data_IF_284485661548
#
_entry.id   IF_284485661548
#
_cell.length_a   1.000
_cell.length_b   1.000
_cell.length_c   1.000
_cell.angle_alpha   90.00
_cell.angle_beta   90.00
_cell.angle_gamma   90.00
#
_symmetry.space_group_name_H-M   'P 1'
#
loop_
_entity.id
_entity.type
_entity.pdbx_description
1 polymer ?
#
# COMPACT_ATOMS: atom_id res chain seq x y z
N UNK A 1 22.68 6.96 -7.81
CA UNK A 1 21.16 6.79 -8.19
C UNK A 1 20.58 5.64 -7.55
N UNK A 2 20.91 4.24 -7.88
CA UNK A 2 20.73 3.57 -6.95
C UNK A 2 20.21 3.07 -5.80
N UNK A 3 21.13 3.63 -5.06
CA UNK A 3 21.20 3.24 -3.27
C UNK A 3 19.91 4.92 -2.81
N UNK A 4 19.47 5.98 -4.01
CA UNK A 4 18.17 6.36 -2.95
C UNK A 4 16.89 6.01 -3.90
N UNK A 5 17.13 4.94 -4.69
CA UNK A 5 16.06 4.29 -5.05
C UNK A 5 15.40 3.39 -3.88
N UNK A 6 16.26 2.29 -3.87
CA UNK A 6 16.23 1.74 -2.64
C UNK A 6 16.00 2.57 -1.20
N UNK A 7 16.41 3.28 -0.44
CA UNK A 7 15.82 3.91 0.55
C UNK A 7 13.97 4.55 0.20
N UNK A 8 14.33 5.01 -0.76
CA UNK A 8 12.63 5.58 -1.27
C UNK A 8 11.35 4.39 -1.02
N UNK A 9 12.32 3.01 -1.52
CA UNK A 9 11.79 2.18 -1.30
C UNK A 9 10.85 1.47 -0.24
N UNK A 10 11.77 1.50 1.10
CA UNK A 10 12.51 1.41 2.44
C UNK A 10 11.24 2.58 3.26
N UNK A 11 11.51 3.28 2.83
CA UNK A 11 10.39 4.61 3.25
C UNK A 11 9.03 4.37 3.06
N UNK A 12 8.58 3.79 1.99
CA UNK A 12 7.16 3.56 1.29
C UNK A 12 6.03 2.30 1.96
N UNK A 13 7.24 1.29 1.62
CA UNK A 13 7.00 0.11 2.40
C UNK A 13 6.64 0.52 3.85
N UNK A 14 7.43 1.27 5.02
CA UNK A 14 7.52 1.53 6.36
C UNK A 14 6.19 2.58 6.26
N UNK A 15 6.18 3.22 5.84
CA UNK A 15 5.02 4.47 5.60
C UNK A 15 3.47 3.76 5.68
N UNK A 16 3.88 2.96 4.38
CA UNK A 16 2.44 2.62 3.77
C UNK A 16 1.96 1.56 5.14
N UNK A 17 3.17 0.95 5.33
CA UNK A 17 2.58 -0.37 6.30
C UNK A 17 2.06 0.20 7.97
N UNK A 18 3.02 1.36 8.50
CA UNK A 18 2.33 1.69 9.62
C UNK A 18 0.99 2.72 10.02
N UNK A 19 1.13 3.58 9.19
CA UNK A 19 0.24 4.31 8.73
C UNK A 19 -1.09 3.41 8.38
N UNK A 20 -1.11 2.07 7.53
CA UNK A 20 -1.79 1.56 7.75
C UNK A 20 -2.56 0.48 8.85
N UNK A 21 -1.32 0.56 9.96
CA UNK A 21 -1.97 0.03 11.22
C UNK A 21 -2.80 0.82 12.05
N UNK A 22 -1.96 2.22 12.00
CA UNK A 22 -2.75 3.03 12.73
C UNK A 22 -4.14 3.27 12.08
N UNK A 23 -4.49 3.68 10.56
CA UNK A 23 -5.90 3.58 10.02
C UNK A 23 -6.50 2.38 10.58
N UNK A 24 -6.30 1.63 11.11
CA UNK A 24 -7.22 -0.16 10.95
C UNK A 24 -7.46 0.10 12.65
N UNK A 25 -6.73 0.69 13.52
CA UNK A 25 -6.68 0.85 14.42
C UNK A 25 -7.85 1.86 15.00
N UNK A 26 -7.65 3.50 14.45
CA UNK A 26 -8.78 3.96 14.30
C UNK A 26 -10.14 3.73 13.61
N UNK A 27 -9.93 3.12 12.89
CA UNK A 27 -10.96 2.48 12.49
C UNK A 27 -12.37 2.08 13.08
N UNK A 28 -11.24 0.64 13.62
CA UNK A 28 -11.48 -0.23 14.53
C UNK A 28 -12.25 0.77 15.65
N UNK A 29 -11.72 1.93 16.20
CA UNK A 29 -12.36 2.00 17.40
C UNK A 29 -14.17 3.24 16.43
N UNK A 30 -13.83 3.44 15.64
CA UNK A 30 -15.17 3.99 15.15
C UNK A 30 -16.38 3.02 14.87
N UNK A 31 -16.15 2.16 14.60
CA UNK A 31 -17.49 0.84 14.32
C UNK A 31 -17.40 -0.11 15.12
N UNK A 32 -16.83 -0.61 15.77
CA UNK A 32 -17.33 -1.59 16.91
C UNK A 32 -18.21 -2.38 17.18
N UNK A 33 -17.63 -3.51 15.71
CA UNK A 33 -18.66 -4.31 15.13
C UNK A 33 -18.31 -5.58 16.04
N UNK A 34 -18.98 -5.96 16.54
CA UNK A 34 -19.25 -7.36 17.04
C UNK A 34 -18.81 -8.65 16.09
N UNK A 35 -17.72 -9.77 16.65
CA UNK A 35 -17.58 -10.85 15.69
C UNK A 35 -18.28 -12.31 15.50
N UNK A 36 -18.36 -12.66 14.18
CA UNK A 36 -19.00 -13.92 14.08
C UNK A 36 -19.36 -15.01 15.31
N UNK A 37 -19.81 -15.43 15.81
CA UNK A 37 -19.56 -16.79 16.94
C UNK A 37 -20.19 -17.66 16.87
N UNK A 38 -19.39 -18.04 15.25
CA UNK A 38 -19.69 -19.37 14.48
C UNK A 38 -18.91 -20.82 15.14
N UNK A 39 -17.62 -21.09 15.52
CA UNK A 39 -16.71 -22.03 15.74
C UNK A 39 -16.19 -21.66 17.40
N UNK A 40 -15.91 -20.72 18.22
CA UNK A 40 -15.16 -20.75 19.14
C UNK A 40 -16.57 -19.47 20.19
N UNK A 41 -17.16 -19.80 20.95
CA UNK A 41 -17.97 -18.71 21.98
C UNK A 41 -16.83 -18.14 22.59
N UNK A 42 -15.54 -18.98 22.93
CA UNK A 42 -14.94 -18.25 24.54
C UNK A 42 -13.66 -17.07 23.97
N UNK A 43 -13.36 -17.11 21.99
CA UNK A 43 -12.68 -16.09 21.73
C UNK A 43 -13.19 -14.49 22.12
N UNK A 44 -13.00 -14.21 23.53
CA UNK A 44 -13.42 -12.51 23.74
C UNK A 44 -12.52 -12.08 22.87
N UNK A 45 -11.97 -11.85 21.66
CA UNK A 45 -11.33 -10.26 21.49
C UNK A 45 -11.78 -9.32 21.56
N UNK A 46 -10.90 -8.64 21.97
CA UNK A 46 -11.99 -7.16 22.71
C UNK A 46 -12.00 -6.20 21.88
N UNK A 47 -11.10 -6.61 20.31
CA UNK A 47 -11.37 -5.76 19.04
C UNK A 47 -12.19 -5.95 18.12
N UNK A 48 -12.67 -4.68 17.35
CA UNK A 48 -14.08 -4.45 16.98
C UNK A 48 -13.45 -5.95 15.56
N UNK A 49 -14.42 -6.24 15.04
CA UNK A 49 -14.36 -7.05 13.57
C UNK A 49 -14.55 -6.25 12.25
N UNK A 50 -14.60 -5.11 12.28
CA UNK A 50 -14.57 -4.24 11.44
C UNK A 50 -13.23 -3.15 10.85
N UNK A 51 -13.11 -2.70 10.24
CA UNK A 51 -12.18 -3.63 8.90
C UNK A 51 -11.26 -4.93 9.34
N UNK A 52 -11.25 -5.95 8.63
CA UNK A 52 -10.58 -7.04 8.46
C UNK A 52 -8.99 -6.65 8.88
N UNK A 53 -8.06 -6.38 9.83
CA UNK A 53 -7.03 -5.77 9.91
C UNK A 53 -5.97 -6.57 9.26
N UNK A 54 -5.90 -8.25 8.92
CA UNK A 54 -5.46 -8.98 8.20
C UNK A 54 -5.71 -8.99 7.18
N UNK A 55 -6.83 -8.80 6.30
CA UNK A 55 -7.22 -8.44 4.72
C UNK A 55 -6.65 -6.83 4.35
N UNK A 56 -6.55 -6.09 5.31
CA UNK A 56 -6.27 -4.57 5.14
C UNK A 56 -4.51 -4.92 5.17
N UNK A 57 -3.87 -5.49 5.92
CA UNK A 57 -2.56 -5.18 6.21
C UNK A 57 -1.70 -6.17 4.76
N UNK A 58 -2.49 -7.38 4.66
CA UNK A 58 -2.19 -8.28 3.38
C UNK A 58 -1.96 -7.33 2.11
N UNK A 59 -3.12 -6.80 1.81
CA UNK A 59 -3.48 -5.82 0.21
C UNK A 59 -2.21 -4.83 0.84
N UNK A 60 -2.36 -3.61 1.89
CA UNK A 60 -1.26 -2.73 1.69
C UNK A 60 -0.05 -3.37 1.51
N UNK A 61 0.57 -4.19 2.33
CA UNK A 61 2.44 -4.83 2.22
C UNK A 61 2.47 -5.86 0.95
N UNK A 62 1.47 -6.53 0.80
CA UNK A 62 1.87 -7.50 -0.39
C UNK A 62 1.49 -6.64 -1.97
N UNK A 63 0.32 -6.06 -1.84
CA UNK A 63 0.43 -4.54 -2.91
C UNK A 63 1.35 -3.50 -3.12
N UNK A 64 1.96 -3.04 -2.19
CA UNK A 64 3.38 -2.44 -2.22
C UNK A 64 4.72 -3.25 -2.52
N UNK A 65 4.83 -4.09 -2.24
CA UNK A 65 5.77 -5.08 -2.52
C UNK A 65 5.70 -5.28 -3.54
N UNK A 66 4.64 -5.87 -4.52
CA UNK A 66 4.31 -6.35 -6.02
C UNK A 66 4.86 -4.96 -6.75
N UNK A 67 4.21 -3.72 -6.63
CA UNK A 67 4.44 -2.71 -7.12
C UNK A 67 5.73 -2.31 -7.71
N UNK A 68 6.61 -2.20 -6.09
CA UNK A 68 7.70 -2.00 -6.23
C UNK A 68 8.58 -3.02 -7.19
N UNK A 69 8.56 -4.60 -6.83
CA UNK A 69 8.96 -5.81 -7.52
C UNK A 69 8.59 -5.38 -9.26
N UNK A 70 7.81 -5.27 -9.38
CA UNK A 70 6.81 -4.78 -11.12
C UNK A 70 7.64 -2.97 -11.84
N UNK A 71 8.25 -2.53 -10.96
CA UNK A 71 9.16 -1.84 -11.13
C UNK A 71 10.31 -2.20 -11.62
N UNK A 72 11.15 -3.23 -11.20
CA UNK A 72 12.26 -3.38 -11.39
C UNK A 72 12.67 -4.31 -12.57
N UNK A 73 11.44 -5.01 -13.25
CA UNK A 73 10.77 -5.82 -14.67
C UNK A 73 10.48 -5.20 -15.84
N UNK A 74 11.40 -5.39 -16.27
CA UNK A 74 10.95 -4.30 -17.98
C UNK A 74 9.94 -5.16 -18.51
N UNK A 75 10.00 -6.73 -18.62
CA UNK A 75 9.40 -7.19 -19.22
C UNK A 75 8.04 -7.66 -18.67
N UNK A 76 6.58 -7.15 -19.20
CA UNK A 76 5.27 -7.22 -19.03
C UNK A 76 4.70 -8.12 -18.20
N UNK A 77 5.33 -9.60 -18.61
CA UNK A 77 5.14 -11.20 -17.96
C UNK A 77 5.71 -11.01 -16.77
N UNK A 78 6.61 -10.90 -16.82
CA UNK A 78 7.00 -10.54 -15.03
C UNK A 78 7.06 -9.89 -14.38
N UNK A 79 6.02 -8.53 -14.70
CA UNK A 79 5.21 -7.87 -13.88
C UNK A 79 3.59 -8.62 -13.85
N UNK A 80 3.22 -8.71 -14.58
CA UNK A 80 1.96 -9.80 -14.43
C UNK A 80 2.19 -10.93 -13.64
N UNK A 81 3.35 -11.60 -13.53
CA UNK A 81 3.75 -13.06 -12.77
C UNK A 81 3.84 -12.24 -11.20
N UNK A 82 4.32 -11.03 -10.94
CA UNK A 82 4.49 -11.21 -9.59
C UNK A 82 3.57 -9.92 -9.11
N UNK A 83 2.74 -9.32 -9.56
CA UNK A 83 1.32 -8.87 -9.29
C UNK A 83 0.39 -10.17 -8.98
N UNK A 84 0.19 -11.28 -9.80
CA UNK A 84 -0.40 -12.31 -9.79
C UNK A 84 -0.27 -12.78 -8.21
N UNK A 85 1.20 -13.58 -8.50
CA UNK A 85 1.64 -13.96 -7.04
C UNK A 85 1.01 -13.29 -5.54
N UNK A 86 1.18 -11.66 -6.01
CA UNK A 86 0.93 -10.91 -4.57
C UNK A 86 -0.74 -11.09 -4.62
N UNK A 87 -1.45 -11.18 -5.79
CA UNK A 87 -3.30 -11.10 -5.29
C UNK A 87 -3.23 -12.75 -5.01
N UNK A 88 -2.75 -13.59 -5.31
CA UNK A 88 -2.92 -14.95 -4.64
C UNK A 88 -2.56 -15.26 -3.31
N UNK A 89 -1.53 -14.61 -2.46
CA UNK A 89 -1.18 -14.35 -1.17
C UNK A 89 -2.27 -13.58 -0.53
N UNK A 90 -3.08 -12.40 -0.95
CA UNK A 90 -3.92 -11.49 -0.40
C UNK A 90 -5.24 -12.51 -0.38
N UNK A 91 -5.78 -13.44 -1.43
CA UNK A 91 -6.80 -13.70 -1.61
C UNK A 91 -6.40 -14.99 -0.31
N UNK A 92 -5.73 -15.76 -0.56
CA UNK A 92 -5.70 -16.58 0.83
C UNK A 92 -5.37 -16.34 2.10
N UNK A 93 -4.80 -15.06 2.31
CA UNK A 93 -5.06 -14.53 3.71
C UNK A 93 -6.74 -14.39 3.90
N UNK A 94 -7.19 -13.76 3.00
CA UNK A 94 -8.59 -13.23 2.94
C UNK A 94 -9.62 -14.52 3.31
N UNK A 95 -9.22 -15.77 2.46
CA UNK A 95 -10.08 -16.86 2.42
C UNK A 95 -10.05 -17.92 4.13
N UNK A 96 -8.87 -17.72 4.44
CA UNK A 96 -8.07 -18.40 5.91
C UNK A 96 -9.09 -16.98 6.90
N UNK A 97 -9.31 -15.73 7.14
CA UNK A 97 -10.20 -14.96 7.82
C UNK A 97 -11.94 -15.36 7.71
N UNK A 98 -12.26 -15.85 6.31
CA UNK A 98 -13.15 -16.18 6.38
C UNK A 98 -13.73 -17.96 6.79
N UNK A 99 -12.88 -18.90 6.55
CA UNK A 99 -12.60 -19.85 7.52
C UNK A 99 -12.45 -20.22 8.89
N UNK A 100 -11.65 -19.70 9.22
CA UNK A 100 -11.53 -19.19 10.58
C UNK A 100 -12.82 -18.86 11.53
N UNK A 101 -13.93 -18.13 10.66
CA UNK A 101 -15.20 -17.75 11.14
C UNK A 101 -14.93 -16.42 11.86
N UNK A 102 -13.68 -15.73 11.89
CA UNK A 102 -13.33 -14.33 12.79
C UNK A 102 -13.36 -13.51 12.15
N UNK A 103 -14.44 -13.34 10.56
CA UNK A 103 -14.65 -11.70 10.08
C UNK A 103 -15.54 -12.64 9.07
N UNK A 104 -16.71 -11.82 9.20
CA UNK A 104 -17.57 -11.17 8.39
C UNK A 104 -17.30 -11.34 6.82
N UNK A 105 -17.94 -11.62 5.65
CA UNK A 105 -17.48 -11.37 4.34
C UNK A 105 -16.81 -9.64 3.99
N UNK A 106 -17.99 -9.07 4.61
CA UNK A 106 -17.96 -8.16 4.29
C UNK A 106 -16.57 -6.85 4.92
N UNK A 107 -16.51 -7.32 5.94
CA UNK A 107 -15.06 -7.02 7.44
C UNK A 107 -13.66 -7.33 5.96
N UNK A 108 -13.74 -7.93 5.67
CA UNK A 108 -12.59 -8.62 4.56
C UNK A 108 -12.35 -8.10 3.28
N UNK A 109 -13.61 -7.78 2.35
CA UNK A 109 -13.67 -7.15 1.32
C UNK A 109 -13.15 -5.51 1.42
N UNK A 110 -14.08 -4.51 2.70
CA UNK A 110 -14.12 -3.56 3.10
C UNK A 110 -12.13 -3.19 3.50
N UNK A 111 -11.94 -4.55 4.02
CA UNK A 111 -10.38 -4.20 4.32
C UNK A 111 -9.50 -4.24 3.24
N UNK A 112 -9.33 -5.16 2.47
CA UNK A 112 -8.85 -4.98 1.32
C UNK A 112 -9.05 -3.97 0.23
N UNK A 113 -10.07 -3.41 0.15
CA UNK A 113 -10.41 -2.20 -0.76
C UNK A 113 -9.74 -0.59 0.18
N UNK A 114 -9.89 -0.42 1.48
CA UNK A 114 -9.26 0.44 2.22
C UNK A 114 -7.61 0.01 2.40
N UNK A 115 -7.29 -1.19 2.12
CA UNK A 115 -5.93 -1.40 1.98
C UNK A 115 -5.16 -0.95 0.85
N UNK A 116 -6.06 -1.47 -0.32
CA UNK A 116 -5.16 -0.99 -1.27
C UNK A 116 -5.55 0.23 -1.75
N UNK A 117 -6.52 1.07 -1.23
CA UNK A 117 -6.53 2.70 -1.20
C UNK A 117 -5.40 3.25 -0.66
N UNK A 118 -5.50 3.06 0.54
CA UNK A 118 -4.37 3.69 1.31
C UNK A 118 -3.05 3.06 0.44
N UNK A 119 -2.56 2.28 0.29
CA UNK A 119 -1.08 1.92 -0.16
C UNK A 119 -1.38 2.35 -1.78
N UNK A 120 -2.04 2.63 -2.48
CA UNK A 120 -1.99 3.54 -3.23
C UNK A 120 -1.70 4.77 -3.81
N UNK A 121 -2.48 5.71 -2.15
CA UNK A 121 -2.01 7.23 -1.62
C UNK A 121 -0.77 7.37 -1.03
N UNK A 122 -0.31 6.63 -0.62
CA UNK A 122 1.41 6.54 -0.24
C UNK A 122 2.19 6.75 -1.85
N UNK A 123 1.70 5.65 -2.06
CA UNK A 123 2.56 5.56 -3.89
C UNK A 123 2.59 6.82 -4.34
N UNK A 124 1.23 7.63 -4.74
CA UNK A 124 1.17 8.63 -5.84
C UNK A 124 1.74 9.67 -4.68
N UNK A 125 1.41 9.79 -3.57
CA UNK A 125 2.25 10.95 -2.24
C UNK A 125 3.71 10.98 -2.76
N UNK A 126 4.29 9.73 -2.69
CA UNK A 126 5.51 9.52 -2.68
C UNK A 126 6.55 9.77 -4.45
N UNK A 127 5.45 9.69 -5.42
CA UNK A 127 5.57 10.05 -6.33
C UNK A 127 5.69 11.31 -7.17
N UNK A 128 4.86 11.66 -6.25
CA UNK A 128 4.60 13.38 -6.95
C UNK A 128 6.39 14.05 -5.86
N UNK A 129 6.18 13.82 -4.65
CA UNK A 129 7.70 14.08 -4.14
C UNK A 129 8.63 14.40 -4.82
N UNK A 130 9.11 12.79 -5.92
CA UNK A 130 9.87 12.53 -6.42
C UNK A 130 9.73 13.66 -7.41
N UNK A 131 8.83 13.53 -7.90
CA UNK A 131 8.56 14.44 -9.38
C UNK A 131 9.13 16.34 -8.85
N UNK A 132 8.93 16.75 -8.00
CA UNK A 132 8.37 17.47 -7.17
C UNK A 132 10.12 18.44 -7.23
N UNK A 133 10.56 17.28 -6.12
CA UNK A 133 12.09 17.16 -6.02
C UNK A 133 13.20 17.00 -7.36
N UNK A 134 12.68 16.06 -8.15
CA UNK A 134 13.68 16.29 -9.13
C UNK A 134 13.51 17.55 -10.24
N UNK A 135 12.35 18.66 -10.12
CA UNK A 135 12.05 19.52 -10.82
C UNK A 135 12.68 20.81 -10.36
N UNK A 136 13.16 20.65 -9.03
CA UNK A 136 13.71 21.65 -8.24
C UNK A 136 15.35 21.47 -8.25
N UNK A 137 15.79 20.74 -8.72
CA UNK A 137 17.28 19.99 -8.71
C UNK A 137 18.16 21.45 -9.63
N UNK A 138 18.51 22.38 -9.10
CA UNK A 138 19.62 23.25 -9.11
C UNK A 138 20.32 23.26 -10.45
N UNK A 139 20.69 21.66 -11.00
CA UNK A 139 21.79 21.07 -12.54
C UNK A 139 20.52 21.40 -13.01
N UNK A 140 18.97 21.12 -13.02
CA UNK A 140 18.28 21.16 -14.41
C UNK A 140 17.44 22.57 -14.77
N UNK A 141 17.59 23.79 -13.54
CA UNK A 141 17.07 24.82 -13.66
C UNK A 141 18.70 25.56 -14.64
N UNK A 142 19.62 25.19 -14.11
CA UNK A 142 20.76 26.01 -14.93
C UNK A 142 20.84 25.63 -16.73
N UNK A 143 20.49 24.11 -16.76
CA UNK A 143 20.25 24.02 -18.20
C UNK A 143 19.26 24.60 -19.01
N UNK A 144 18.25 24.85 -18.35
CA UNK A 144 16.99 25.75 -18.94
C UNK A 144 17.13 27.42 -19.03
N UNK A 145 17.70 27.70 -18.87
CA UNK A 145 18.68 29.12 -18.45
C UNK A 145 19.13 29.57 -19.90
N UNK A 146 18.38 30.29 -20.77
CA UNK A 146 18.42 30.77 -22.15
C UNK A 146 20.01 31.17 -21.94
N UNK A 147 20.90 30.53 -23.28
CA UNK A 147 22.24 30.94 -22.94
C UNK A 147 22.46 32.51 -23.19
N UNK A 148 23.14 33.60 -22.36
CA UNK A 148 24.21 34.61 -22.04
C UNK A 148 23.79 35.67 -23.35
N UNK A 149 23.28 35.93 -24.39
CA UNK A 149 23.51 36.75 -25.58
C UNK A 149 22.65 36.16 -26.55
N UNK A 150 21.11 35.42 -26.50
CA UNK A 150 20.20 35.02 -27.65
C UNK A 150 19.80 36.09 -27.65
N UNK A 151 18.99 36.23 -28.99
CA UNK A 151 18.33 37.56 -29.70
C UNK A 151 17.01 37.62 -28.86
N UNK A 152 16.14 38.50 -28.25
CA UNK A 152 14.85 38.90 -27.56
C UNK A 152 13.86 38.81 -28.66
N UNK A 153 12.99 37.39 -27.83
CA UNK A 153 11.58 36.69 -29.06
C UNK A 153 11.14 38.06 -28.93
#
# INVERSE_FOLDING_TARGET
>A
LVLTQHKYSAILLLVSTFGGLVLNGVLKLGFNRPRPAIFLPEVHTVSSSFPSGHAMNAAIVYGTVAYLAARLHKRLWARALVMTAALIVIVLICVSRLYLGVHYPSDVIAGVAIGLAWAGFCMATLEAIQKFGARRDPKILEQEKPAPGGPPV
#
